data_IF_574994303008
#
_entry.id   IF_574994303008
#
_cell.length_a   1.000
_cell.length_b   1.000
_cell.length_c   1.000
_cell.angle_alpha   90.00
_cell.angle_beta   90.00
_cell.angle_gamma   90.00
#
_symmetry.space_group_name_H-M   'P 1'
#
loop_
_entity.id
_entity.type
_entity.pdbx_description
1 polymer ?
#
# COMPACT_ATOMS: atom_id res chain seq x y z
N UNK A 1 -9.97 -13.52 -37.16
CA UNK A 1 -10.08 -14.84 -37.37
C UNK A 1 -11.22 -14.96 -35.99
N UNK A 2 -12.04 -16.20 -35.82
CA UNK A 2 -12.87 -16.66 -34.94
C UNK A 2 -11.76 -17.28 -33.80
N UNK A 3 -10.96 -17.68 -34.10
CA UNK A 3 -9.95 -18.01 -32.96
C UNK A 3 -8.94 -16.64 -32.04
N UNK A 4 -8.64 -15.69 -33.19
CA UNK A 4 -8.26 -14.47 -32.77
C UNK A 4 -9.39 -13.58 -31.85
N UNK A 5 -10.68 -13.90 -32.16
CA UNK A 5 -11.79 -12.78 -30.90
C UNK A 5 -11.68 -13.88 -29.60
N UNK A 6 -11.88 -15.32 -30.16
CA UNK A 6 -12.00 -15.98 -28.73
C UNK A 6 -10.62 -16.03 -27.28
N UNK A 7 -9.97 -15.82 -28.21
CA UNK A 7 -8.35 -15.68 -27.65
C UNK A 7 -8.54 -14.24 -26.32
N UNK A 8 -8.99 -13.49 -27.44
CA UNK A 8 -9.32 -11.78 -26.36
C UNK A 8 -10.29 -11.83 -25.48
N UNK A 9 -11.28 -12.37 -26.17
CA UNK A 9 -12.60 -12.54 -24.73
C UNK A 9 -11.92 -13.65 -23.57
N UNK A 10 -11.04 -14.43 -23.89
CA UNK A 10 -10.88 -14.95 -23.04
C UNK A 10 -9.44 -14.19 -21.71
N UNK A 11 -8.63 -13.72 -22.53
CA UNK A 11 -7.75 -12.60 -21.80
C UNK A 11 -9.09 -11.69 -21.06
N UNK A 12 -9.83 -11.33 -21.49
CA UNK A 12 -10.47 -9.98 -21.28
C UNK A 12 -11.32 -10.75 -19.97
N UNK A 13 -11.78 -11.70 -19.97
CA UNK A 13 -12.42 -12.66 -18.52
C UNK A 13 -11.43 -13.04 -17.59
N UNK A 14 -9.85 -13.08 -17.80
CA UNK A 14 -8.89 -13.44 -16.80
C UNK A 14 -8.70 -11.93 -16.30
N UNK A 15 -8.57 -10.87 -17.17
CA UNK A 15 -8.42 -9.29 -16.61
C UNK A 15 -9.64 -9.47 -15.66
N UNK A 16 -10.44 -9.38 -16.25
CA UNK A 16 -11.87 -8.55 -15.26
C UNK A 16 -11.72 -9.83 -14.00
N UNK A 17 -11.66 -10.91 -13.63
CA UNK A 17 -11.42 -11.80 -12.93
C UNK A 17 -9.85 -11.19 -12.17
N UNK A 18 -8.86 -10.82 -12.35
CA UNK A 18 -7.65 -10.29 -11.49
C UNK A 18 -8.19 -9.08 -11.27
N UNK A 19 -8.77 -8.04 -12.03
CA UNK A 19 -9.58 -6.62 -11.63
C UNK A 19 -10.61 -6.99 -9.90
N UNK A 20 -11.25 -7.63 -10.31
CA UNK A 20 -11.86 -8.28 -9.47
C UNK A 20 -11.56 -8.79 -8.10
N UNK A 21 -10.11 -9.48 -8.07
CA UNK A 21 -9.61 -9.67 -7.16
C UNK A 21 -8.66 -8.60 -6.57
N UNK A 22 -8.04 -7.62 -7.44
CA UNK A 22 -7.57 -6.87 -6.53
C UNK A 22 -8.54 -5.53 -5.69
N UNK A 23 -10.13 -5.45 -6.82
CA UNK A 23 -10.88 -5.00 -5.84
C UNK A 23 -11.01 -5.45 -4.22
N UNK A 24 -11.30 -6.82 -4.18
CA UNK A 24 -11.80 -7.40 -2.88
C UNK A 24 -10.81 -7.53 -2.10
N UNK A 25 -9.62 -7.69 -2.59
CA UNK A 25 -8.22 -7.58 -1.71
C UNK A 25 -8.49 -5.70 -0.75
N UNK A 26 -8.48 -5.07 -1.79
CA UNK A 26 -8.26 -4.09 -1.93
C UNK A 26 -9.30 -3.09 -0.41
N UNK A 27 -10.51 -3.41 -0.82
CA UNK A 27 -11.61 -2.99 0.09
C UNK A 27 -11.45 -3.99 0.97
N UNK A 28 -11.19 -4.62 1.52
CA UNK A 28 -11.15 -5.94 2.40
C UNK A 28 -12.68 -6.78 2.66
N UNK A 29 -12.79 -7.36 1.67
CA UNK A 29 -13.98 -8.01 1.57
C UNK A 29 -13.45 -9.59 2.14
N UNK A 30 -14.45 -9.97 2.57
CA UNK A 30 -14.22 -11.52 3.10
C UNK A 30 -13.27 -12.78 2.36
N UNK A 31 -12.52 -13.20 3.66
CA UNK A 31 -11.67 -14.46 2.67
C UNK A 31 -12.36 -15.18 1.73
N UNK A 32 -13.91 -15.88 1.90
CA UNK A 32 -14.60 -16.57 1.62
C UNK A 32 -15.01 -16.21 -0.17
N UNK A 33 -15.33 -14.63 -0.12
CA UNK A 33 -15.62 -13.86 -1.44
C UNK A 33 -14.46 -14.11 -2.06
N UNK A 34 -13.10 -13.88 -1.58
CA UNK A 34 -11.98 -13.48 -2.33
C UNK A 34 -11.45 -15.37 -2.93
N UNK A 35 -11.40 -16.11 -1.65
CA UNK A 35 -11.28 -17.60 -2.15
C UNK A 35 -11.93 -17.91 -3.39
N UNK A 36 -13.84 -18.01 -3.46
CA UNK A 36 -14.29 -17.90 -4.48
C UNK A 36 -13.92 -17.39 -5.84
N UNK A 37 -13.88 -16.24 -5.77
CA UNK A 37 -12.92 -15.44 -7.04
C UNK A 37 -11.35 -15.99 -7.37
N UNK A 38 -10.95 -16.56 -6.63
CA UNK A 38 -9.72 -17.56 -6.50
C UNK A 38 -9.75 -19.05 -7.49
N UNK A 39 -10.41 -19.22 -6.73
CA UNK A 39 -11.50 -20.60 -7.82
C UNK A 39 -11.57 -20.51 -9.20
N UNK A 40 -12.09 -19.25 -9.21
CA UNK A 40 -13.04 -18.88 -10.81
C UNK A 40 -11.58 -18.28 -11.74
N UNK A 41 -10.58 -17.71 -11.15
CA UNK A 41 -9.61 -17.14 -11.64
C UNK A 41 -8.56 -18.77 -12.33
N UNK A 42 -8.85 -19.47 -11.20
CA UNK A 42 -7.90 -21.11 -11.74
C UNK A 42 -8.89 -21.25 -12.97
N UNK A 43 -10.03 -21.66 -12.68
CA UNK A 43 -10.95 -22.34 -14.02
C UNK A 43 -10.90 -21.60 -14.81
N UNK A 44 -10.89 -19.94 -15.27
CA UNK A 44 -11.09 -19.25 -16.58
C UNK A 44 -9.05 -19.63 -16.56
N UNK A 45 -8.03 -19.72 -16.04
CA UNK A 45 -6.83 -19.62 -16.40
C UNK A 45 -6.36 -21.22 -17.00
N UNK A 46 -7.01 -22.17 -16.37
CA UNK A 46 -6.90 -23.36 -17.07
C UNK A 46 -7.37 -23.59 -17.90
N UNK A 47 -8.46 -22.78 -18.55
CA UNK A 47 -9.30 -23.69 -19.68
C UNK A 47 -8.44 -22.45 -20.81
N UNK A 48 -8.16 -21.45 -20.73
CA UNK A 48 -7.41 -20.53 -21.68
C UNK A 48 -6.55 -21.39 -21.75
N UNK A 49 -5.64 -21.53 -21.04
CA UNK A 49 -3.65 -22.00 -21.41
C UNK A 49 -4.28 -23.49 -21.82
N UNK A 50 -4.90 -24.64 -21.69
CA UNK A 50 -5.32 -25.33 -22.58
C UNK A 50 -5.40 -25.45 -23.79
N UNK A 51 -5.97 -24.31 -24.20
CA UNK A 51 -6.19 -24.07 -25.62
C UNK A 51 -5.41 -23.18 -26.57
N UNK A 52 -4.93 -22.04 -25.81
CA UNK A 52 -4.40 -20.88 -26.07
C UNK A 52 -2.85 -21.17 -25.60
N UNK A 53 -2.15 -22.13 -24.56
CA UNK A 53 -1.12 -21.96 -24.24
C UNK A 53 -0.60 -20.53 -23.37
N UNK A 54 0.29 -21.12 -22.90
CA UNK A 54 0.83 -18.95 -21.68
C UNK A 54 -0.02 -18.24 -22.07
N UNK A 55 -0.14 -17.25 -21.05
CA UNK A 55 -0.76 -15.64 -21.41
C UNK A 55 0.70 -15.40 -22.05
N UNK A 56 2.08 -15.55 -21.67
CA UNK A 56 3.41 -15.09 -22.07
C UNK A 56 3.80 -15.12 -22.99
N UNK A 57 2.99 -16.06 -23.63
CA UNK A 57 3.31 -16.69 -25.12
C UNK A 57 3.19 -15.39 -26.59
N UNK A 58 3.66 -15.70 -27.51
CA UNK A 58 4.09 -14.69 -28.40
C UNK A 58 2.72 -14.51 -29.25
N UNK A 59 1.53 -15.41 -29.06
CA UNK A 59 0.49 -15.82 -30.00
C UNK A 59 -0.84 -14.51 -29.23
N UNK A 60 -0.41 -14.98 -27.50
CA UNK A 60 -1.35 -13.96 -27.04
C UNK A 60 -0.71 -12.47 -26.59
N UNK A 61 0.42 -12.27 -26.82
CA UNK A 61 0.80 -10.91 -27.09
C UNK A 61 0.73 -10.18 -28.08
N UNK A 62 0.71 -10.83 -29.19
CA UNK A 62 0.40 -10.39 -30.66
C UNK A 62 -1.03 -10.31 -30.44
N UNK A 63 -1.83 -10.67 -29.84
CA UNK A 63 -3.34 -10.96 -29.38
C UNK A 63 -3.94 -9.40 -28.96
N UNK A 64 -3.34 -9.36 -27.63
CA UNK A 64 -3.70 -8.62 -26.65
C UNK A 64 -2.49 -7.59 -25.79
N UNK A 65 -1.52 -7.09 -26.66
CA UNK A 65 -0.41 -6.11 -26.47
C UNK A 65 -0.85 -4.42 -26.08
N UNK A 66 -2.02 -3.91 -27.06
CA UNK A 66 -2.76 -3.19 -26.92
C UNK A 66 -3.19 -2.83 -25.80
N UNK A 67 -3.99 -3.98 -25.16
CA UNK A 67 -4.61 -3.50 -23.65
C UNK A 67 -3.68 -3.02 -22.40
N UNK A 68 -3.82 -2.14 -21.99
CA UNK A 68 -2.79 -1.90 -20.72
C UNK A 68 -2.85 -2.94 -19.51
N UNK A 69 -3.90 -3.85 -19.81
CA UNK A 69 -3.66 -4.80 -18.67
C UNK A 69 -2.66 -5.91 -18.65
N UNK A 70 -2.14 -6.41 -20.19
CA UNK A 70 -1.36 -7.11 -20.41
C UNK A 70 -0.26 -7.50 -19.17
N UNK A 71 0.81 -6.42 -19.01
CA UNK A 71 1.45 -7.13 -18.15
C UNK A 71 1.15 -7.26 -17.22
N UNK A 72 0.09 -7.05 -16.48
CA UNK A 72 -0.68 -7.33 -15.46
C UNK A 72 -0.84 -9.04 -15.64
N UNK A 73 -1.60 -9.40 -16.64
CA UNK A 73 -2.03 -10.52 -16.93
C UNK A 73 -0.79 -11.45 -17.18
N UNK A 74 0.44 -11.35 -17.77
CA UNK A 74 1.81 -11.64 -17.78
C UNK A 74 2.13 -12.13 -16.30
N UNK A 75 1.88 -11.29 -14.95
CA UNK A 75 2.29 -11.64 -13.76
C UNK A 75 1.86 -12.60 -13.14
N UNK A 76 0.49 -13.13 -13.56
CA UNK A 76 0.01 -14.12 -13.62
C UNK A 76 0.83 -15.81 -13.52
N UNK A 77 1.66 -15.47 -14.02
CA UNK A 77 2.73 -16.99 -14.72
C UNK A 77 3.95 -16.10 -14.11
N UNK A 78 4.80 -16.88 -13.28
CA UNK A 78 6.27 -17.20 -13.18
C UNK A 78 6.87 -17.95 -13.75
N UNK A 79 8.10 -17.55 -14.05
CA UNK A 79 8.95 -17.76 -14.87
C UNK A 79 10.23 -18.27 -14.95
N UNK A 80 10.84 -19.27 -14.98
CA UNK A 80 12.34 -19.21 -14.67
C UNK A 80 13.03 -18.60 -15.44
N UNK A 81 14.45 -18.48 -15.55
CA UNK A 81 15.71 -17.62 -15.86
C UNK A 81 15.60 -17.97 -17.78
N UNK A 82 14.98 -19.03 -18.06
CA UNK A 82 15.11 -19.45 -19.26
C UNK A 82 13.54 -18.77 -20.55
N UNK A 83 12.91 -18.49 -19.62
CA UNK A 83 11.63 -17.89 -19.81
C UNK A 83 10.31 -19.34 -19.67
N UNK A 84 10.43 -20.77 -19.31
CA UNK A 84 9.59 -21.39 -18.86
C UNK A 84 8.84 -21.17 -18.23
N UNK A 85 7.60 -21.68 -18.01
CA UNK A 85 6.79 -21.81 -16.70
C UNK A 85 6.86 -22.60 -15.76
N UNK A 86 7.35 -21.69 -14.72
CA UNK A 86 7.73 -22.52 -13.07
C UNK A 86 6.61 -22.72 -12.21
N UNK A 87 5.00 -21.49 -12.30
CA UNK A 87 4.38 -21.85 -11.18
C UNK A 87 3.47 -20.66 -11.71
N UNK A 88 2.39 -20.97 -10.92
CA UNK A 88 1.05 -19.84 -11.11
C UNK A 88 1.45 -18.95 -10.03
N UNK A 89 0.78 -17.31 -9.97
CA UNK A 89 1.44 -16.27 -9.49
C UNK A 89 0.53 -16.84 -7.71
N UNK A 90 1.27 -15.92 -6.91
CA UNK A 90 0.48 -16.28 -5.58
C UNK A 90 -0.76 -15.76 -5.45
N UNK A 91 -1.30 -15.12 -6.37
CA UNK A 91 -2.44 -14.59 -6.30
C UNK A 91 -3.66 -15.62 -6.41
N UNK A 92 -3.54 -16.92 -7.22
CA UNK A 92 -4.07 -17.91 -7.28
C UNK A 92 -4.76 -17.97 -6.12
N UNK A 93 -4.03 -18.43 -5.37
CA UNK A 93 -4.18 -19.22 -3.71
C UNK A 93 -4.17 -18.50 -2.22
N UNK A 94 -3.47 -16.97 -2.74
CA UNK A 94 -3.35 -16.25 -1.14
C UNK A 94 -3.90 -14.99 -1.62
N UNK A 95 -3.32 -14.05 -0.10
CA UNK A 95 -4.19 -12.83 -0.24
C UNK A 95 -2.79 -11.56 -0.60
N UNK A 96 -2.58 -11.08 -1.93
CA UNK A 96 -1.36 -10.28 -1.91
C UNK A 96 -1.71 -9.49 -2.00
N UNK A 97 -2.55 -8.88 -1.15
CA UNK A 97 -2.98 -6.79 -1.67
C UNK A 97 -3.18 -6.82 0.20
N UNK A 98 -2.98 -6.57 0.62
CA UNK A 98 -2.85 -5.56 2.52
C UNK A 98 -4.20 -4.43 2.08
N UNK A 99 -5.00 -4.19 2.52
CA UNK A 99 -6.06 -3.75 2.49
C UNK A 99 -5.19 -2.26 3.27
N UNK A 100 -5.50 -0.89 2.53
CA UNK A 100 -5.60 -0.17 3.76
C UNK A 100 -6.25 0.56 4.91
N UNK A 101 -6.21 0.06 5.59
CA UNK A 101 -6.76 0.43 7.08
C UNK A 101 -6.53 1.77 7.55
N UNK A 102 -7.27 2.77 7.63
CA UNK A 102 -6.83 3.90 8.17
C UNK A 102 -7.53 3.38 9.71
N UNK A 103 -6.42 3.85 10.55
CA UNK A 103 -6.53 3.69 12.14
C UNK A 103 -7.03 5.15 12.87
N UNK A 104 -7.79 4.84 13.07
CA UNK A 104 -8.69 5.94 13.32
C UNK A 104 -8.93 5.86 14.71
N UNK A 105 -7.94 4.99 15.65
CA UNK A 105 -7.94 5.27 17.11
C UNK A 105 -6.31 4.72 17.83
N UNK A 106 -6.07 5.28 18.50
CA UNK A 106 -4.42 4.44 19.06
C UNK A 106 -4.56 4.95 20.54
N UNK A 107 -4.12 3.80 21.44
CA UNK A 107 -3.89 3.91 22.94
C UNK A 107 -3.00 4.80 23.50
N UNK A 108 -1.93 5.18 22.88
CA UNK A 108 -1.21 6.02 23.60
C UNK A 108 -0.18 7.14 22.39
N UNK A 109 0.52 7.93 22.90
CA UNK A 109 0.80 8.80 22.41
C UNK A 109 2.14 8.78 21.85
N UNK A 110 2.83 7.84 21.96
CA UNK A 110 3.86 7.25 20.79
C UNK A 110 3.26 6.67 19.31
N UNK A 111 2.71 5.74 19.55
CA UNK A 111 1.59 5.49 18.40
C UNK A 111 0.82 6.58 17.28
N UNK A 112 0.26 7.72 17.98
CA UNK A 112 -0.38 8.28 17.35
C UNK A 112 0.81 9.67 17.06
N UNK A 113 1.99 9.38 17.38
CA UNK A 113 3.24 9.91 16.89
C UNK A 113 3.85 9.56 15.45
N UNK A 114 3.76 7.89 15.65
CA UNK A 114 4.02 7.46 14.19
C UNK A 114 3.41 8.14 13.70
N UNK A 115 1.78 7.36 13.69
CA UNK A 115 1.12 7.72 12.83
C UNK A 115 1.07 8.94 11.74
N UNK A 116 1.28 10.08 12.83
CA UNK A 116 1.59 11.50 12.51
C UNK A 116 2.72 11.65 11.40
N UNK A 117 3.80 11.25 12.17
CA UNK A 117 4.79 11.14 11.24
C UNK A 117 4.32 10.55 9.41
N UNK A 118 4.34 9.50 9.76
CA UNK A 118 4.25 8.26 8.93
C UNK A 118 3.04 8.79 7.94
N UNK A 119 1.75 9.92 7.94
CA UNK A 119 0.60 10.65 7.34
C UNK A 119 0.92 11.63 6.84
N UNK A 120 1.05 12.63 8.02
CA UNK A 120 1.57 13.95 7.77
C UNK A 120 2.63 14.45 7.59
N UNK A 121 3.74 13.48 7.53
CA UNK A 121 5.26 14.23 7.78
C UNK A 121 5.79 14.95 8.69
N UNK A 122 5.07 15.05 9.60
CA UNK A 122 5.53 15.94 10.25
C UNK A 122 4.62 15.80 12.00
N UNK A 123 4.98 16.20 13.23
CA UNK A 123 4.46 16.28 14.82
C UNK A 123 3.17 16.86 14.61
N UNK A 124 1.56 16.68 14.26
CA UNK A 124 0.37 17.12 14.02
C UNK A 124 -0.47 16.84 15.49
N UNK A 125 -0.29 17.60 16.50
CA UNK A 125 -0.64 17.75 17.68
C UNK A 125 -2.31 17.29 17.74
N UNK A 126 -3.63 18.24 16.80
CA UNK A 126 -4.74 18.25 16.05
C UNK A 126 -4.68 16.72 15.70
N UNK A 127 -4.11 16.17 15.14
CA UNK A 127 -4.22 14.68 14.27
C UNK A 127 -4.28 13.73 15.61
N UNK A 128 -3.25 13.79 16.33
CA UNK A 128 -3.03 13.15 17.60
C UNK A 128 -3.97 12.92 18.64
N UNK A 129 -4.57 14.13 19.18
CA UNK A 129 -5.71 14.40 19.81
C UNK A 129 -6.67 13.35 19.33
N UNK A 130 -7.09 13.59 18.14
CA UNK A 130 -8.68 12.71 17.35
C UNK A 130 -8.07 11.52 16.97
N UNK A 131 -7.07 10.97 17.39
CA UNK A 131 -6.36 9.81 17.20
C UNK A 131 -6.32 8.86 18.63
N UNK A 132 -6.11 9.62 19.80
CA UNK A 132 -5.57 9.06 21.08
C UNK A 132 -6.96 9.51 22.18
N UNK A 133 -7.74 10.85 21.64
CA UNK A 133 -8.57 11.18 22.63
C UNK A 133 -8.26 11.85 23.46
N UNK A 134 -6.90 12.49 23.61
CA UNK A 134 -6.23 13.18 25.03
C UNK A 134 -6.17 14.59 24.07
N UNK A 135 -5.95 15.71 25.36
CA UNK A 135 -5.78 16.83 25.00
C UNK A 135 -4.16 16.72 24.88
N UNK A 136 -4.10 17.71 23.72
CA UNK A 136 -2.77 17.91 23.41
C UNK A 136 -1.64 17.90 24.61
N UNK A 137 -2.06 18.65 25.94
CA UNK A 137 -1.34 18.86 26.78
C UNK A 137 -0.56 17.36 27.65
N UNK A 138 -1.28 16.84 27.84
CA UNK A 138 -1.05 15.28 27.76
C UNK A 138 -0.45 14.64 27.04
N UNK A 139 -0.70 14.45 25.84
CA UNK A 139 0.11 14.17 24.32
C UNK A 139 1.34 14.76 24.54
N UNK A 140 1.93 16.50 24.95
CA UNK A 140 3.25 16.79 24.87
C UNK A 140 3.77 16.00 26.43
N UNK A 141 3.35 15.90 27.29
CA UNK A 141 3.80 15.29 28.56
C UNK A 141 4.43 13.79 28.24
N UNK A 142 3.42 13.26 27.57
CA UNK A 142 3.72 11.69 27.52
C UNK A 142 4.80 11.63 26.17
N UNK A 143 4.92 12.40 26.05
CA UNK A 143 6.44 12.37 24.71
C UNK A 143 7.18 13.48 25.25
N UNK A 144 7.49 13.73 26.42
CA UNK A 144 8.48 14.79 26.51
C UNK A 144 9.95 13.49 26.36
N UNK A 145 10.77 14.71 26.11
CA UNK A 145 11.83 13.67 25.54
C UNK A 145 12.65 13.09 24.15
N UNK A 146 10.94 13.18 23.59
CA UNK A 146 10.90 12.59 22.34
C UNK A 146 10.52 13.95 20.76
N UNK A 147 9.78 14.92 21.72
CA UNK A 147 9.07 15.74 20.85
C UNK A 147 9.79 17.57 21.27
N UNK A 148 9.58 18.03 20.98
CA UNK A 148 10.48 19.14 21.23
C UNK A 148 9.98 20.57 19.88
N UNK A 149 9.55 22.03 21.38
CA UNK A 149 8.72 22.91 20.79
C UNK A 149 10.18 23.37 20.17
N UNK A 150 9.66 24.10 18.91
CA UNK A 150 10.66 25.41 18.63
C UNK A 150 10.44 26.63 19.32
N UNK A 151 11.15 27.23 19.39
CA UNK A 151 11.29 28.00 20.29
C UNK A 151 10.95 29.43 19.07
N UNK A 152 9.63 30.63 19.77
CA UNK A 152 9.43 31.52 18.59
C UNK A 152 8.25 31.41 17.52
N UNK A 153 7.77 30.18 18.15
CA UNK A 153 6.43 29.84 16.86
C UNK A 153 5.22 30.16 16.94
N UNK A 154 4.59 30.61 17.06
CA UNK A 154 3.16 30.83 16.60
C UNK A 154 2.19 30.79 15.65
N UNK A 155 1.33 29.57 15.78
CA UNK A 155 1.48 28.94 17.08
C UNK A 155 2.40 27.65 17.31
N UNK A 156 2.57 27.31 18.49
CA UNK A 156 3.29 26.56 19.42
C UNK A 156 3.95 25.04 18.19
N UNK A 157 5.18 24.84 17.86
CA UNK A 157 5.29 23.84 16.69
C UNK A 157 5.57 22.67 17.43
N UNK A 158 6.27 21.49 17.37
CA UNK A 158 6.95 20.67 17.79
C UNK A 158 7.30 19.57 16.39
N UNK A 159 8.51 19.48 17.10
CA UNK A 159 9.18 18.45 15.76
C UNK A 159 9.77 17.28 16.42
N UNK A 160 10.24 16.00 15.99
CA UNK A 160 10.83 14.93 16.86
C UNK A 160 12.45 15.75 17.04
N UNK A 161 13.33 14.56 18.10
CA UNK A 161 14.76 14.72 18.40
C UNK A 161 15.69 14.97 16.72
N UNK A 162 15.62 13.97 15.73
CA UNK A 162 16.40 14.44 14.79
C UNK A 162 16.04 15.32 13.69
N UNK A 163 14.63 16.28 13.83
CA UNK A 163 14.62 16.88 13.03
C UNK A 163 15.28 18.22 13.67
N UNK A 164 14.81 18.49 15.12
CA UNK A 164 15.16 19.35 16.10
C UNK A 164 16.83 19.29 15.98
N UNK A 165 17.70 17.99 16.41
CA UNK A 165 18.80 18.45 15.83
C UNK A 165 19.92 18.20 14.35
N UNK A 166 18.45 18.08 13.62
CA UNK A 166 19.01 18.41 12.49
C UNK A 166 19.50 20.09 11.64
N UNK A 167 20.37 20.57 10.54
CA UNK A 167 21.02 21.70 10.60
C UNK A 167 21.85 22.43 11.63
N UNK A 168 21.96 23.49 11.63
CA UNK A 168 22.72 24.49 12.57
C UNK A 168 22.26 24.49 14.08
N UNK A 169 22.70 23.66 14.45
CA UNK A 169 22.08 23.00 16.42
C UNK A 169 22.88 24.14 16.83
N UNK A 170 23.90 25.00 16.59
CA UNK A 170 24.50 26.44 17.50
C UNK A 170 23.40 27.30 17.27
N UNK A 171 23.02 27.94 16.36
CA UNK A 171 21.96 29.19 16.51
C UNK A 171 21.10 27.86 17.07
N UNK A 172 20.16 26.89 16.86
CA UNK A 172 19.31 26.66 17.82
C UNK A 172 19.49 26.52 18.94
N UNK A 173 20.69 26.46 19.55
CA UNK A 173 20.93 26.12 21.29
C UNK A 173 21.30 27.67 21.47
N UNK A 174 21.32 28.64 20.69
CA UNK A 174 21.31 29.99 21.04
C UNK A 174 20.03 30.70 21.38
N UNK A 175 19.56 30.36 20.08
CA UNK A 175 17.47 30.87 20.26
C UNK A 175 17.10 29.87 21.65
N UNK A 176 17.22 28.73 21.67
CA UNK A 176 16.82 27.76 22.93
C UNK A 176 16.82 28.43 24.23
N UNK A 177 18.30 29.12 23.82
CA UNK A 177 18.77 29.39 25.57
C UNK A 177 18.39 30.71 25.57
N UNK A 178 17.87 31.90 24.94
CA UNK A 178 17.27 32.72 24.93
C UNK A 178 15.79 32.85 25.05
N UNK A 179 15.06 31.69 25.00
CA UNK A 179 13.75 31.58 25.25
C UNK A 179 13.61 30.69 26.16
N UNK A 180 14.97 30.52 26.98
CA UNK A 180 14.48 30.29 28.80
C UNK A 180 15.17 31.11 29.66
N UNK A 181 15.14 31.69 29.12
CA UNK A 181 15.39 33.67 30.38
C UNK A 181 13.84 34.36 30.62
#
# INVERSE_FOLDING_TARGET
SVTAENRIKGLIQIRDCVRKLIEYQTEDYPDDLIHTEQENLNRLYDSFTKQYGLINNRGNYLAFASDESYFLLCSLEVLDDEGNFKRKADMFTKRTIKPHREITSVETASEALALSIGEKARVDLPYMEQLTGKPKEEIIKDLQGVIFRIPATEPAQYVTADEYLSGNVRAKLITAEAAAK
#
